data_IF_445509383394
#
_entry.id   IF_445509383394
#
_cell.length_a   1.000
_cell.length_b   1.000
_cell.length_c   1.000
_cell.angle_alpha   90.00
_cell.angle_beta   90.00
_cell.angle_gamma   90.00
#
_symmetry.space_group_name_H-M   'P 1'
#
loop_
_entity.id
_entity.type
_entity.pdbx_description
1 polymer ?
#
# COMPACT_ATOMS: atom_id res chain seq x y z
N UNK A 1 9.74 1.50 5.41
CA UNK A 1 8.51 2.26 5.62
C UNK A 1 8.54 3.57 5.09
N UNK A 2 7.69 4.20 4.94
CA UNK A 2 7.68 4.84 3.70
C UNK A 2 7.56 6.18 4.60
N UNK A 3 8.38 6.60 4.22
CA UNK A 3 8.79 8.70 4.58
C UNK A 3 8.06 8.98 3.70
N UNK A 4 6.49 9.33 3.71
CA UNK A 4 6.22 10.76 3.58
C UNK A 4 7.37 11.86 4.29
N UNK A 5 7.79 12.39 3.63
CA UNK A 5 8.71 13.64 4.25
C UNK A 5 7.92 14.19 5.15
N UNK A 6 8.43 14.69 6.23
CA UNK A 6 7.84 15.24 7.34
C UNK A 6 7.70 16.34 7.34
N UNK A 7 8.21 17.14 6.45
CA UNK A 7 7.02 18.10 5.47
C UNK A 7 5.48 18.61 4.82
N UNK A 8 5.56 17.05 3.65
CA UNK A 8 4.35 16.18 4.08
C UNK A 8 3.67 15.94 4.84
N UNK A 9 3.77 15.58 5.42
CA UNK A 9 2.96 14.98 6.81
C UNK A 9 2.68 16.52 7.25
N UNK A 10 3.58 17.54 7.59
CA UNK A 10 2.77 18.86 8.22
C UNK A 10 1.72 19.28 7.61
N UNK A 11 1.80 19.33 6.17
CA UNK A 11 0.96 19.77 5.24
C UNK A 11 -0.29 19.11 5.26
N UNK A 12 -0.34 17.75 5.57
CA UNK A 12 -1.87 17.13 5.22
C UNK A 12 -2.18 16.98 6.37
N UNK A 13 -1.48 17.72 7.69
CA UNK A 13 -2.27 17.59 9.31
C UNK A 13 -2.91 19.45 9.33
N UNK A 14 -2.40 20.30 8.13
CA UNK A 14 -3.17 21.80 8.06
C UNK A 14 -3.46 21.91 6.63
N UNK A 15 -3.83 21.16 6.18
CA UNK A 15 -4.83 20.57 4.89
C UNK A 15 -6.52 21.23 5.56
N UNK A 16 -7.04 22.15 4.49
CA UNK A 16 -8.37 22.54 4.67
C UNK A 16 -9.14 22.67 3.65
N UNK A 17 -10.60 22.50 4.17
CA UNK A 17 -11.17 22.07 2.93
C UNK A 17 -11.21 22.98 2.01
N UNK A 18 -10.71 24.38 1.36
CA UNK A 18 -10.33 25.02 0.44
C UNK A 18 -9.28 24.21 -0.46
N UNK A 19 -8.23 23.80 0.37
CA UNK A 19 -7.13 23.47 -0.32
C UNK A 19 -7.66 22.47 -1.56
N UNK A 20 -8.26 21.48 -0.63
CA UNK A 20 -9.08 20.28 -1.89
C UNK A 20 -9.96 20.74 -2.57
N UNK A 21 -10.32 21.97 -2.73
CA UNK A 21 -11.16 22.12 -3.77
C UNK A 21 -10.29 22.71 -4.87
N UNK A 22 -9.30 23.47 -4.41
CA UNK A 22 -8.39 23.98 -5.30
C UNK A 22 -7.90 22.72 -6.09
N UNK A 23 -7.58 21.50 -5.66
CA UNK A 23 -6.77 20.47 -5.47
C UNK A 23 -7.94 19.93 -6.90
N UNK A 24 -8.97 20.00 -6.74
CA UNK A 24 -10.44 19.42 -7.71
C UNK A 24 -10.09 19.98 -8.44
N UNK A 25 -10.05 21.58 -8.83
CA UNK A 25 -9.93 22.82 -10.18
C UNK A 25 -8.49 21.95 -10.78
N UNK A 26 -7.75 22.31 -10.11
CA UNK A 26 -6.62 21.44 -10.62
C UNK A 26 -6.28 20.52 -11.54
N UNK A 27 -6.88 19.90 -10.99
CA UNK A 27 -7.39 18.34 -11.74
C UNK A 27 -8.34 18.11 -12.63
N UNK A 28 -8.96 18.57 -12.63
CA UNK A 28 -9.98 18.91 -13.77
C UNK A 28 -9.74 19.96 -15.18
N UNK A 29 -8.47 21.02 -14.86
CA UNK A 29 -7.77 22.18 -15.67
C UNK A 29 -6.77 21.01 -16.14
N UNK A 30 -6.03 20.03 -15.52
CA UNK A 30 -4.58 19.56 -16.16
C UNK A 30 -4.43 18.00 -15.96
N UNK A 31 -5.59 17.30 -15.55
CA UNK A 31 -5.42 15.82 -15.33
C UNK A 31 -6.74 15.09 -16.13
N UNK A 32 -7.88 15.86 -15.80
CA UNK A 32 -9.24 15.17 -16.22
C UNK A 32 -9.24 14.64 -17.58
N UNK A 33 -9.08 15.25 -18.78
CA UNK A 33 -8.59 15.06 -20.04
C UNK A 33 -8.09 13.62 -20.12
N UNK A 34 -6.82 13.63 -19.22
CA UNK A 34 -5.79 12.49 -19.67
C UNK A 34 -6.01 11.43 -18.31
N UNK A 35 -6.81 11.45 -17.73
CA UNK A 35 -7.31 10.48 -16.91
C UNK A 35 -7.78 9.53 -16.87
N UNK A 36 -7.35 8.23 -17.88
CA UNK A 36 -7.77 7.04 -18.35
C UNK A 36 -8.48 6.75 -17.48
N UNK A 37 -10.17 5.83 -18.07
CA UNK A 37 -10.76 5.05 -17.33
C UNK A 37 -10.30 3.55 -15.96
N UNK A 38 -8.87 3.21 -16.63
CA UNK A 38 -8.26 2.12 -15.73
C UNK A 38 -7.81 2.54 -14.49
N UNK A 39 -7.65 3.86 -14.09
CA UNK A 39 -6.64 4.31 -13.41
C UNK A 39 -7.76 4.71 -12.15
N UNK A 40 -8.89 4.90 -12.11
CA UNK A 40 -10.18 5.08 -11.28
C UNK A 40 -9.81 3.58 -9.95
N UNK A 41 -9.25 4.01 -8.95
CA UNK A 41 -9.05 3.19 -8.03
C UNK A 41 -10.12 2.66 -6.85
N UNK A 42 -10.26 2.16 -6.34
CA UNK A 42 -10.92 1.41 -5.76
C UNK A 42 -12.10 2.38 -4.31
N UNK A 43 -11.78 3.57 -4.56
CA UNK A 43 -12.09 4.84 -3.88
C UNK A 43 -12.29 6.27 -4.56
N UNK A 44 -13.52 6.42 -4.65
CA UNK A 44 -13.66 7.71 -5.29
C UNK A 44 -13.96 8.83 -4.08
N UNK A 45 -13.64 10.40 -4.11
CA UNK A 45 -14.65 11.25 -3.65
C UNK A 45 -15.80 11.99 -4.81
N UNK A 46 -16.66 12.04 -3.80
CA UNK A 46 -17.74 12.74 -4.79
C UNK A 46 -17.74 14.07 -3.97
N UNK A 47 -17.78 15.43 -5.09
CA UNK A 47 -17.89 16.25 -4.74
C UNK A 47 -18.65 16.51 -5.99
N UNK A 48 -20.09 17.71 -5.80
CA UNK A 48 -20.48 18.41 -6.76
C UNK A 48 -21.19 17.26 -7.99
N UNK A 49 -21.60 16.26 -7.99
CA UNK A 49 -21.96 15.42 -8.71
C UNK A 49 -20.94 14.52 -9.71
N UNK A 50 -19.25 14.62 -8.99
CA UNK A 50 -18.48 14.53 -10.32
C UNK A 50 -17.34 13.70 -8.89
N UNK A 51 -16.78 12.70 -9.67
CA UNK A 51 -16.26 11.76 -8.52
C UNK A 51 -14.56 12.10 -8.94
N UNK A 52 -13.84 12.05 -7.70
CA UNK A 52 -12.74 12.32 -8.10
C UNK A 52 -11.27 11.55 -7.81
N UNK A 53 -10.06 10.68 -7.64
CA UNK A 53 -9.33 9.67 -7.49
C UNK A 53 -8.97 10.76 -5.36
N UNK A 54 -8.68 9.65 -4.74
CA UNK A 54 -8.22 10.56 -3.49
C UNK A 54 -6.84 11.10 -3.51
N UNK A 55 -5.95 9.55 -3.72
CA UNK A 55 -4.79 9.77 -4.31
C UNK A 55 -4.64 10.99 -4.87
N UNK A 56 -4.83 11.03 -6.40
CA UNK A 56 -4.49 11.98 -7.24
C UNK A 56 -4.81 13.57 -6.67
N UNK A 57 -6.41 14.09 -6.17
CA UNK A 57 -6.37 15.19 -5.63
C UNK A 57 -5.21 14.74 -4.27
N UNK A 58 -4.94 14.38 -3.84
CA UNK A 58 -3.66 14.51 -2.04
C UNK A 58 -2.46 15.18 -3.47
N UNK A 59 -2.33 14.36 -4.60
CA UNK A 59 -1.20 14.42 -5.96
C UNK A 59 -1.22 16.21 -5.58
N UNK A 60 -2.21 16.61 -6.12
CA UNK A 60 -2.42 18.01 -6.36
C UNK A 60 -2.64 19.13 -5.31
N UNK A 61 -2.84 19.10 -4.23
CA UNK A 61 -2.63 19.51 -3.43
C UNK A 61 -1.27 19.86 -2.74
N UNK A 62 -0.35 18.78 -2.79
CA UNK A 62 1.22 19.09 -2.70
C UNK A 62 1.42 19.33 -3.38
N UNK A 63 1.06 19.47 -5.22
CA UNK A 63 1.61 20.45 -6.14
C UNK A 63 1.58 21.60 -5.93
N UNK A 64 -0.10 21.78 -5.33
CA UNK A 64 -0.12 23.14 -5.73
C UNK A 64 0.46 24.24 -4.31
N UNK A 65 0.80 23.66 -3.09
CA UNK A 65 1.31 24.16 -1.98
C UNK A 65 2.65 24.41 -2.29
N UNK A 66 3.67 23.50 -2.83
CA UNK A 66 4.72 23.50 -2.80
C UNK A 66 5.39 23.82 -4.22
N UNK A 67 4.75 24.27 -5.28
CA UNK A 67 4.93 24.86 -6.84
C UNK A 67 5.86 23.63 -7.59
N UNK A 68 5.94 22.33 -6.62
CA UNK A 68 6.94 21.30 -7.20
C UNK A 68 5.90 20.47 -8.42
N UNK A 69 5.89 21.04 -9.81
CA UNK A 69 5.28 20.45 -10.94
C UNK A 69 5.09 19.02 -11.28
N UNK A 70 6.03 18.34 -10.51
CA UNK A 70 6.88 17.02 -11.34
C UNK A 70 7.26 16.08 -9.86
N UNK A 71 6.84 15.97 -8.85
CA UNK A 71 7.35 15.10 -8.09
C UNK A 71 6.31 14.32 -7.83
N UNK A 72 6.20 13.17 -9.38
CA UNK A 72 5.33 11.62 -8.81
C UNK A 72 5.26 11.23 -7.70
N UNK A 73 6.53 10.83 -7.28
CA UNK A 73 7.06 9.87 -6.24
C UNK A 73 6.86 10.95 -4.96
N UNK A 74 6.04 12.34 -4.33
CA UNK A 74 6.02 12.98 -3.14
C UNK A 74 4.66 11.71 -2.11
N UNK A 75 3.94 11.08 -3.38
CA UNK A 75 2.84 10.23 -2.44
C UNK A 75 3.09 8.94 -3.03
N UNK A 76 3.88 8.26 -1.75
CA UNK A 76 4.44 6.55 -1.85
C UNK A 76 3.02 5.86 -1.91
N UNK A 77 1.92 6.13 -1.07
CA UNK A 77 0.98 5.29 0.07
C UNK A 77 -0.39 5.79 -1.00
N UNK A 78 -1.14 4.81 -0.98
CA UNK A 78 -2.65 5.29 -1.17
C UNK A 78 -3.49 3.82 -0.46
N UNK A 79 -4.16 4.19 0.57
CA UNK A 79 -5.13 3.40 1.16
C UNK A 79 -5.64 4.31 2.22
N UNK A 80 -6.30 3.23 3.47
CA UNK A 80 -7.11 3.81 4.19
C UNK A 80 -7.06 4.66 5.08
N UNK A 81 -5.68 5.09 5.11
CA UNK A 81 -5.24 6.45 6.31
C UNK A 81 -5.68 7.83 5.33
N UNK A 82 -5.40 7.66 3.77
CA UNK A 82 -5.89 8.88 3.25
C UNK A 82 -7.22 9.55 3.51
N UNK A 83 -8.07 8.58 2.94
CA UNK A 83 -9.54 8.58 3.03
C UNK A 83 -9.79 9.28 4.41
N UNK A 84 -9.32 9.10 5.47
CA UNK A 84 -9.75 9.38 6.97
C UNK A 84 -9.56 11.26 6.64
N UNK A 85 -8.24 11.53 5.79
CA UNK A 85 -8.41 13.22 5.91
C UNK A 85 -9.92 13.84 4.72
N UNK A 86 -10.40 12.92 4.12
CA UNK A 86 -10.99 13.44 3.52
C UNK A 86 -12.81 13.78 3.98
N UNK A 87 -12.94 12.62 4.68
CA UNK A 87 -13.51 11.73 5.78
C UNK A 87 -13.96 13.22 6.47
N UNK A 88 -12.70 13.28 7.12
CA UNK A 88 -12.38 14.68 8.57
C UNK A 88 -12.74 15.91 7.66
N UNK A 89 -12.66 16.09 6.70
CA UNK A 89 -12.82 17.25 5.97
C UNK A 89 -14.20 17.61 5.66
N UNK A 90 -15.29 16.68 5.68
CA UNK A 90 -16.62 16.32 5.41
C UNK A 90 -16.73 16.38 4.03
N UNK A 91 -16.05 15.46 3.64
CA UNK A 91 -16.07 14.80 1.70
C UNK A 91 -16.85 13.65 1.96
N UNK A 92 -17.53 12.93 1.34
CA UNK A 92 -18.23 12.03 1.14
C UNK A 92 -17.09 10.90 -0.14
N UNK A 93 -16.67 9.81 0.49
CA UNK A 93 -15.64 8.60 0.10
C UNK A 93 -16.78 7.63 -0.24
N UNK A 94 -16.53 7.12 -1.52
CA UNK A 94 -17.05 6.16 -2.12
C UNK A 94 -16.52 4.63 -2.56
N UNK A 95 -16.58 4.03 -2.64
CA UNK A 95 -15.70 2.66 -2.41
C UNK A 95 -16.73 2.10 -4.24
N UNK A 96 -15.82 2.10 -5.01
CA UNK A 96 -16.02 2.10 -6.49
C UNK A 96 -15.87 0.14 -7.27
N UNK A 97 -15.72 -0.28 -5.57
CA UNK A 97 -15.66 -1.87 -6.10
C UNK A 97 -17.06 -2.08 -6.64
N UNK A 98 -16.73 -2.46 -8.57
CA UNK A 98 -18.11 -3.17 -9.00
C UNK A 98 -18.31 -4.21 -8.30
N UNK A 99 -20.53 -4.30 -8.00
CA UNK A 99 -20.64 -5.38 -7.31
C UNK A 99 -20.38 -6.32 -7.95
N UNK A 100 -19.30 -7.71 -7.27
CA UNK A 100 -19.35 -8.73 -7.43
C UNK A 100 -20.50 -9.42 -7.23
N UNK A 101 -21.61 -10.23 -8.13
CA UNK A 101 -22.32 -10.87 -8.45
C UNK A 101 -22.35 -11.95 -6.83
N UNK A 102 -23.54 -11.71 -6.11
CA UNK A 102 -24.47 -12.68 -5.54
C UNK A 102 -24.10 -13.71 -5.72
N UNK A 103 -23.51 -14.89 -5.92
CA UNK A 103 -23.60 -15.85 -5.68
C UNK A 103 -24.40 -17.03 -4.59
N UNK A 104 -25.35 -16.56 -4.13
CA UNK A 104 -26.07 -17.03 -3.13
C UNK A 104 -25.61 -18.49 -2.52
N UNK A 105 -25.16 -18.92 -1.58
CA UNK A 105 -25.54 -20.58 -0.77
C UNK A 105 -26.20 -20.62 0.62
N UNK A 106 -27.36 -21.16 0.76
CA UNK A 106 -27.98 -20.77 1.55
C UNK A 106 -27.84 -20.91 3.10
N UNK A 107 -28.25 -20.92 3.81
CA UNK A 107 -27.90 -20.54 5.48
C UNK A 107 -28.25 -21.76 6.34
N UNK A 108 -27.80 -22.77 6.88
CA UNK A 108 -28.06 -23.93 7.73
C UNK A 108 -27.59 -23.91 8.85
N UNK A 109 -27.91 -23.85 9.89
CA UNK A 109 -27.36 -24.28 10.81
C UNK A 109 -25.83 -23.41 11.65
N UNK A 110 -25.44 -23.15 12.82
CA UNK A 110 -26.31 -22.69 14.55
C UNK A 110 -24.78 -21.72 14.72
N UNK A 111 -25.20 -20.96 15.99
CA UNK A 111 -24.56 -20.33 17.14
C UNK A 111 -23.48 -20.94 17.59
N UNK A 112 -22.55 -20.96 17.20
CA UNK A 112 -21.31 -21.15 18.19
C UNK A 112 -20.24 -19.51 17.83
N UNK A 113 -19.65 -19.91 18.96
CA UNK A 113 -18.71 -18.66 19.21
C UNK A 113 -17.57 -17.81 18.64
N UNK A 114 -16.72 -16.81 18.58
CA UNK A 114 -15.89 -16.08 17.94
C UNK A 114 -14.52 -16.68 17.01
N UNK A 115 -14.92 -17.33 16.57
CA UNK A 115 -13.43 -17.95 15.88
C UNK A 115 -13.24 -17.29 14.20
N UNK A 116 -12.47 -16.62 14.13
CA UNK A 116 -11.93 -16.29 12.92
C UNK A 116 -10.92 -15.64 12.65
N UNK A 117 -9.96 -15.75 12.59
CA UNK A 117 -8.41 -15.51 12.42
C UNK A 117 -8.79 -14.99 11.02
N UNK A 118 -8.10 -13.68 11.34
CA UNK A 118 -7.99 -13.30 9.25
C UNK A 118 -7.03 -14.50 8.25
N UNK A 119 -6.94 -14.17 7.43
CA UNK A 119 -6.46 -15.10 6.32
C UNK A 119 -4.63 -15.10 6.47
N UNK A 120 -4.28 -16.02 7.09
CA UNK A 120 -2.55 -15.98 7.52
C UNK A 120 -2.11 -15.40 5.93
N UNK A 121 -0.97 -14.85 5.63
CA UNK A 121 -0.68 -14.35 4.78
C UNK A 121 0.98 -15.18 5.05
N UNK A 122 1.77 -15.25 3.93
CA UNK A 122 2.96 -16.42 3.66
C UNK A 122 4.19 -16.01 4.38
N UNK A 123 4.72 -16.51 4.76
CA UNK A 123 6.52 -16.38 5.35
C UNK A 123 6.73 -16.93 3.75
N UNK A 124 8.25 -16.04 3.53
CA UNK A 124 9.13 -16.74 2.39
C UNK A 124 9.64 -17.94 3.18
N UNK A 125 9.87 -18.90 1.71
CA UNK A 125 10.43 -19.91 2.13
C UNK A 125 12.16 -19.67 1.67
N UNK A 126 12.74 -20.81 2.21
CA UNK A 126 13.91 -20.57 2.10
C UNK A 126 14.86 -20.84 0.85
N UNK A 127 13.90 -21.05 -0.33
CA UNK A 127 14.67 -21.13 -1.64
C UNK A 127 14.25 -19.58 -2.29
N UNK A 128 13.38 -19.00 -1.84
CA UNK A 128 12.61 -17.60 -2.43
C UNK A 128 13.57 -16.51 -1.69
N UNK A 129 14.29 -16.52 -0.12
CA UNK A 129 15.36 -16.15 0.38
C UNK A 129 16.53 -16.04 -0.34
N UNK A 130 16.98 -17.41 -0.25
CA UNK A 130 18.27 -17.44 -1.07
C UNK A 130 18.38 -17.20 -2.52
N UNK A 131 17.10 -16.98 -3.32
CA UNK A 131 17.06 -16.51 -4.80
C UNK A 131 16.92 -15.23 -5.09
N UNK A 132 16.27 -14.40 -3.71
CA UNK A 132 16.40 -13.01 -3.58
C UNK A 132 17.88 -12.58 -3.10
N UNK A 133 18.57 -13.36 -2.73
CA UNK A 133 20.18 -13.05 -1.99
C UNK A 133 20.70 -12.98 -2.93
N UNK A 134 20.72 -14.24 -3.99
CA UNK A 134 21.48 -14.33 -5.11
C UNK A 134 21.30 -12.86 -6.02
N UNK A 135 19.88 -12.40 -6.16
CA UNK A 135 19.54 -11.32 -7.20
C UNK A 135 20.42 -9.90 -6.54
N UNK A 136 20.37 -9.95 -5.23
CA UNK A 136 20.96 -8.75 -4.80
C UNK A 136 22.16 -8.79 -4.15
N UNK A 137 22.65 -9.94 -4.17
CA UNK A 137 24.12 -10.15 -4.16
C UNK A 137 24.49 -11.08 -4.51
N UNK A 138 24.94 -10.77 -6.30
CA UNK A 138 25.64 -12.06 -6.70
C UNK A 138 26.70 -12.60 -6.78
N UNK A 139 27.39 -11.95 -5.95
CA UNK A 139 28.86 -12.28 -5.47
C UNK A 139 29.32 -12.63 -4.02
N UNK A 140 27.96 -12.93 -3.13
CA UNK A 140 28.10 -13.06 -1.72
C UNK A 140 28.64 -12.03 -1.28
N UNK A 141 28.28 -11.18 -1.33
CA UNK A 141 28.77 -9.65 -0.40
C UNK A 141 27.49 -9.97 0.99
N UNK A 142 27.92 -9.42 1.71
CA UNK A 142 26.85 -9.09 2.89
C UNK A 142 25.38 -7.90 2.84
N UNK A 143 24.71 -8.87 3.04
CA UNK A 143 23.37 -7.40 2.46
C UNK A 143 22.86 -7.53 3.89
N UNK A 144 22.47 -6.07 3.99
CA UNK A 144 21.90 -5.10 4.84
C UNK A 144 20.27 -5.67 5.44
N UNK A 145 20.04 -6.32 6.10
CA UNK A 145 18.56 -6.87 6.71
C UNK A 145 17.57 -5.82 6.04
N UNK A 146 17.74 -4.63 6.02
CA UNK A 146 17.09 -3.48 5.59
C UNK A 146 16.19 -3.82 3.76
N UNK A 147 17.45 -3.60 3.31
CA UNK A 147 17.65 -4.22 1.70
C UNK A 147 16.95 -5.83 1.33
N UNK A 148 16.97 -6.87 2.06
CA UNK A 148 16.74 -7.96 1.64
C UNK A 148 15.66 -7.90 2.36
N UNK A 149 14.71 -7.19 3.72
CA UNK A 149 13.38 -6.99 3.93
C UNK A 149 12.68 -6.37 2.86
N UNK A 150 13.05 -5.22 1.82
CA UNK A 150 12.86 -4.34 1.24
C UNK A 150 12.70 -5.01 -0.19
N UNK A 151 13.70 -5.61 -0.36
CA UNK A 151 13.82 -7.07 -1.87
C UNK A 151 12.46 -8.07 -1.62
N UNK A 152 12.20 -8.89 -1.00
CA UNK A 152 11.24 -9.78 -0.12
C UNK A 152 9.69 -8.83 -0.67
N UNK A 153 9.49 -7.88 0.15
CA UNK A 153 8.32 -6.86 0.34
C UNK A 153 7.86 -6.66 -1.19
N UNK A 154 8.87 -6.15 -2.15
CA UNK A 154 8.96 -5.96 -3.51
C UNK A 154 8.44 -7.56 -4.80
N UNK A 155 9.53 -8.69 -3.85
CA UNK A 155 9.10 -9.77 -4.85
C UNK A 155 7.38 -10.50 -4.59
N UNK A 156 7.21 -10.36 -3.47
CA UNK A 156 5.74 -10.64 -3.02
C UNK A 156 4.82 -9.87 -3.46
N UNK A 157 4.90 -8.87 -3.61
CA UNK A 157 4.09 -7.55 -3.90
C UNK A 157 3.44 -8.01 -5.54
N UNK A 158 5.08 -8.07 -6.31
CA UNK A 158 4.99 -8.18 -7.95
C UNK A 158 3.86 -9.85 -8.12
N UNK A 159 4.54 -10.75 -7.54
CA UNK A 159 3.71 -12.15 -7.32
C UNK A 159 2.40 -11.96 -6.97
N UNK A 160 1.63 -10.88 -6.52
CA UNK A 160 0.16 -10.70 -6.00
C UNK A 160 0.20 -11.84 -4.62
N UNK A 161 1.04 -12.09 -3.70
CA UNK A 161 1.15 -12.38 -2.61
C UNK A 161 1.38 -11.79 -1.73
N UNK A 162 0.62 -11.85 -0.78
CA UNK A 162 0.60 -11.14 0.99
C UNK A 162 1.24 -11.93 1.90
N UNK A 163 2.25 -10.81 2.41
CA UNK A 163 2.88 -11.37 3.58
C UNK A 163 2.08 -11.59 5.49
N UNK A 164 2.95 -11.98 5.77
CA UNK A 164 1.92 -12.93 7.03
C UNK A 164 2.24 -10.81 7.86
N UNK A 165 1.57 -10.80 8.56
CA UNK A 165 1.98 -9.77 9.85
C UNK A 165 3.37 -10.80 10.26
N UNK A 166 4.06 -9.84 10.83
CA UNK A 166 5.62 -10.27 11.55
C UNK A 166 6.40 -11.30 10.89
N UNK A 167 5.76 -11.51 9.41
CA UNK A 167 6.56 -12.10 8.66
C UNK A 167 8.16 -12.05 8.56
N UNK A 168 8.46 -10.86 8.66
CA UNK A 168 10.13 -10.32 8.88
C UNK A 168 11.09 -10.97 10.73
N UNK A 169 10.10 -11.47 11.25
CA UNK A 169 10.59 -11.85 12.64
C UNK A 169 10.69 -13.04 12.53
N UNK A 170 9.90 -14.06 12.03
CA UNK A 170 9.30 -15.35 11.53
C UNK A 170 10.57 -15.62 10.63
N UNK A 171 11.03 -14.54 9.97
CA UNK A 171 12.00 -15.20 8.93
C UNK A 171 13.51 -14.91 9.61
N UNK A 172 13.44 -14.18 10.43
CA UNK A 172 14.55 -13.85 11.03
C UNK A 172 15.53 -14.83 11.41
N UNK A 173 14.42 -15.56 12.73
CA UNK A 173 14.28 -16.74 13.20
C UNK A 173 14.52 -17.94 12.82
N UNK A 174 14.25 -17.97 11.36
CA UNK A 174 14.52 -18.99 10.38
C UNK A 174 15.68 -19.11 9.48
N UNK A 175 16.00 -18.02 9.42
CA UNK A 175 17.76 -17.55 9.29
C UNK A 175 18.68 -17.73 9.61
N UNK A 176 18.09 -17.73 10.98
CA UNK A 176 19.12 -18.03 12.41
C UNK A 176 19.49 -19.56 12.18
N UNK A 177 18.05 -20.32 12.02
CA UNK A 177 18.28 -21.92 12.38
C UNK A 177 18.59 -22.38 10.71
N UNK A 178 18.67 -21.61 10.00
CA UNK A 178 19.15 -22.34 8.43
C UNK A 178 20.81 -21.86 8.83
N UNK A 179 21.44 -20.82 9.09
CA UNK A 179 22.78 -20.98 9.46
C UNK A 179 23.68 -21.68 10.32
N UNK A 180 22.79 -21.79 11.82
CA UNK A 180 23.25 -22.86 12.61
C UNK A 180 23.07 -24.32 11.91
N UNK A 181 22.26 -25.16 11.01
CA UNK A 181 22.57 -26.51 10.58
C UNK A 181 22.97 -26.40 9.67
N UNK A 182 23.26 -25.23 8.77
CA UNK A 182 24.71 -25.54 7.55
C UNK A 182 25.84 -25.34 7.77
N UNK A 183 25.91 -25.15 9.10
CA UNK A 183 27.25 -25.20 10.10
C UNK A 183 27.47 -26.79 10.39
N UNK A 184 26.43 -27.68 10.94
CA UNK A 184 26.27 -28.41 11.34
C UNK A 184 26.35 -29.53 10.88
N UNK A 185 26.35 -29.52 9.12
CA UNK A 185 26.20 -30.28 8.26
C UNK A 185 27.46 -30.04 7.27
N UNK A 186 28.15 -29.76 7.79
CA UNK A 186 29.94 -29.30 7.16
C UNK A 186 31.02 -29.91 8.12
N UNK A 187 30.61 -30.25 9.13
CA UNK A 187 31.70 -31.25 10.33
C UNK A 187 31.36 -32.46 10.20
#
# INVERSE_FOLDING_TARGET
MAIVSEQNRKILKNMKKEDVKNAMDLFDQKFRKDFEKTRWKKYSLLHNGQSYPPKDLLRCVIAGMTNSLYDRDSVIGGGPSINKYFINLGFTVENNEKPSVNVSKPNLYARQEPTSTPPAGEIPTREEIKKILGEIAPEGREVDEDSLKSRIEVTFKLKNRMLMPDWWEITKKNLLDWSNKDRKDKE
#
